data_IF_883294523713
#
_entry.id   IF_883294523713
#
_cell.length_a   1.000
_cell.length_b   1.000
_cell.length_c   1.000
_cell.angle_alpha   90.00
_cell.angle_beta   90.00
_cell.angle_gamma   90.00
#
_symmetry.space_group_name_H-M   'P 1'
#
loop_
_entity.id
_entity.type
_entity.pdbx_description
1 polymer ?
#
# COMPACT_ATOMS: atom_id res chain seq x y z
N UNK A 1 10.59 -5.35 -0.69
CA UNK A 1 9.54 -5.99 0.19
C UNK A 1 9.42 -6.95 1.36
N UNK A 2 9.66 -6.85 2.80
CA UNK A 2 9.41 -7.13 4.25
C UNK A 2 8.99 -8.83 3.96
N UNK A 3 9.86 -9.07 4.71
CA UNK A 3 9.47 -10.80 5.16
C UNK A 3 7.85 -10.88 5.34
N UNK A 4 7.28 -12.18 4.85
CA UNK A 4 5.68 -12.56 4.79
C UNK A 4 5.03 -11.46 4.09
N UNK A 5 5.67 -10.71 3.05
CA UNK A 5 4.34 -9.87 2.32
C UNK A 5 3.99 -10.71 1.33
N UNK A 6 4.53 -11.59 0.96
CA UNK A 6 3.71 -12.56 -0.29
C UNK A 6 2.42 -13.40 0.03
N UNK A 7 2.18 -13.80 1.70
CA UNK A 7 1.45 -14.03 2.65
C UNK A 7 0.11 -13.12 2.46
N UNK A 8 1.03 -11.96 2.94
CA UNK A 8 -0.15 -10.57 3.27
C UNK A 8 -0.99 -10.45 1.64
N UNK A 9 0.06 -10.30 0.89
CA UNK A 9 -0.30 -9.84 -0.68
C UNK A 9 -1.52 -11.33 -1.10
N UNK A 10 -1.07 -12.42 -0.86
CA UNK A 10 -2.14 -13.51 -1.04
C UNK A 10 -3.36 -13.63 -0.47
N UNK A 11 -3.57 -13.57 0.71
CA UNK A 11 -4.69 -12.97 1.51
C UNK A 11 -5.52 -12.03 1.20
N UNK A 12 -4.82 -10.89 1.21
CA UNK A 12 -5.92 -9.36 0.37
C UNK A 12 -6.36 -10.38 -0.77
N UNK A 13 -5.73 -10.96 -1.39
CA UNK A 13 -6.09 -11.02 -3.24
C UNK A 13 -7.47 -12.37 -2.64
N UNK A 14 -7.29 -13.23 -1.89
CA UNK A 14 -8.39 -14.18 -1.66
C UNK A 14 -9.44 -13.29 -0.93
N UNK A 15 -10.03 -12.30 -0.13
CA UNK A 15 -10.47 -11.99 0.59
C UNK A 15 -11.24 -10.11 -0.51
N UNK A 16 -10.65 -10.08 -1.56
CA UNK A 16 -10.96 -9.41 -2.66
C UNK A 16 -10.56 -7.81 -1.89
N UNK A 17 -9.43 -7.07 -0.90
CA UNK A 17 -9.13 -5.94 -0.28
C UNK A 17 -7.94 -5.62 -1.71
N UNK A 18 -8.23 -4.16 -2.09
CA UNK A 18 -7.87 -3.50 -2.63
C UNK A 18 -6.51 -3.36 -2.30
N UNK A 19 -5.33 -3.57 -2.69
CA UNK A 19 -3.95 -2.95 -2.21
C UNK A 19 -3.12 -2.19 -2.92
N UNK A 20 -2.91 -1.10 -2.86
CA UNK A 20 -2.22 0.00 -3.49
C UNK A 20 -0.55 0.52 -3.16
N UNK A 21 0.38 -0.17 -4.17
CA UNK A 21 1.50 0.34 -3.99
C UNK A 21 1.47 1.53 -3.92
N UNK A 22 1.99 2.67 -3.47
CA UNK A 22 2.24 3.71 -3.52
C UNK A 22 3.72 4.26 -3.51
N UNK A 23 4.62 4.33 -4.26
CA UNK A 23 5.89 4.34 -4.49
C UNK A 23 6.62 5.52 -5.45
N UNK A 24 7.46 6.50 -4.57
CA UNK A 24 8.20 7.36 -5.35
C UNK A 24 9.57 6.68 -6.22
N UNK A 25 9.27 5.68 -6.27
CA UNK A 25 10.23 5.08 -6.84
C UNK A 25 9.73 4.94 -8.90
N UNK A 26 10.47 3.89 -9.19
CA UNK A 26 10.35 3.41 -10.48
C UNK A 26 9.55 2.24 -10.21
N UNK A 27 7.88 2.37 -10.87
CA UNK A 27 6.87 1.79 -11.17
C UNK A 27 6.85 0.75 -12.00
N UNK A 28 7.43 0.78 -13.24
CA UNK A 28 8.36 -0.49 -13.90
C UNK A 28 8.83 -1.37 -13.14
N UNK A 29 9.80 -1.11 -12.68
CA UNK A 29 10.41 -2.04 -11.86
C UNK A 29 10.44 -2.99 -10.72
N UNK A 30 8.94 -2.19 -9.93
CA UNK A 30 8.02 -3.00 -8.99
C UNK A 30 6.86 -3.54 -9.61
N UNK A 31 6.54 -3.64 -10.74
CA UNK A 31 5.98 -4.66 -12.16
C UNK A 31 6.63 -5.64 -12.15
N UNK A 32 7.65 -5.72 -12.57
CA UNK A 32 8.75 -6.74 -12.96
C UNK A 32 8.95 -7.92 -11.60
N UNK A 33 9.34 -7.24 -10.83
CA UNK A 33 9.66 -7.70 -9.85
C UNK A 33 8.64 -8.64 -9.40
N UNK A 34 6.88 -7.96 -9.14
CA UNK A 34 6.15 -8.76 -9.12
C UNK A 34 5.62 -9.95 -9.60
N UNK A 35 5.95 -9.24 -11.31
CA UNK A 35 5.23 -10.53 -12.42
C UNK A 35 6.83 -11.63 -11.51
N UNK A 36 7.90 -11.27 -11.60
CA UNK A 36 9.07 -12.71 -11.68
C UNK A 36 8.61 -13.39 -9.97
N UNK A 37 8.32 -12.78 -9.48
CA UNK A 37 7.74 -13.34 -7.95
C UNK A 37 6.53 -14.09 -8.24
N UNK A 38 6.18 -13.59 -9.02
CA UNK A 38 3.82 -14.37 -8.63
C UNK A 38 3.68 -14.73 -9.99
N UNK A 39 4.43 -14.41 -11.29
CA UNK A 39 4.36 -15.06 -12.15
C UNK A 39 2.94 -13.47 -13.00
N UNK A 40 2.30 -13.42 -12.22
CA UNK A 40 1.52 -11.72 -12.65
C UNK A 40 1.26 -11.17 -11.55
N UNK A 41 0.92 -9.70 -12.01
CA UNK A 41 0.43 -8.85 -10.84
C UNK A 41 -0.81 -9.05 -10.55
N UNK A 42 -1.75 -8.97 -9.10
CA UNK A 42 -2.95 -9.52 -9.06
C UNK A 42 -4.17 -8.54 -9.24
N UNK A 43 -5.22 -9.05 -9.79
CA UNK A 43 -6.27 -7.89 -10.23
C UNK A 43 -6.55 -7.26 -9.27
N UNK A 44 -6.19 -7.35 -7.54
CA UNK A 44 -6.62 -6.23 -6.44
C UNK A 44 -5.24 -5.83 -6.64
N UNK A 45 -4.28 -5.32 -7.10
CA UNK A 45 -2.95 -4.90 -6.72
C UNK A 45 -2.57 -3.63 -7.91
N UNK A 46 -2.90 -2.80 -7.42
CA UNK A 46 -2.47 -1.12 -8.37
C UNK A 46 -0.92 -0.80 -7.73
N UNK A 47 -0.15 -0.58 -8.83
CA UNK A 47 1.05 0.18 -8.56
C UNK A 47 0.75 1.95 -8.68
N UNK A 48 0.57 3.02 -7.93
CA UNK A 48 0.85 4.06 -8.45
C UNK A 48 2.25 4.97 -7.86
N UNK A 49 2.72 4.89 -9.20
CA UNK A 49 4.48 5.18 -9.30
C UNK A 49 5.12 5.65 -10.77
N UNK A 50 6.17 6.50 -10.46
CA UNK A 50 6.84 6.47 -11.82
C UNK A 50 7.10 5.21 -12.94
N UNK A 51 6.07 5.38 -13.54
CA UNK A 51 6.36 4.31 -14.80
C UNK A 51 7.10 4.78 -16.41
N UNK A 52 8.20 4.16 -16.27
CA UNK A 52 9.26 3.90 -17.58
C UNK A 52 8.32 4.03 -18.84
N UNK A 53 8.15 4.98 -19.77
CA UNK A 53 8.20 5.03 -21.30
C UNK A 53 9.18 4.74 -22.15
N UNK A 54 9.20 3.63 -23.01
CA UNK A 54 10.18 3.35 -23.46
C UNK A 54 10.15 3.26 -24.83
N UNK A 55 11.09 3.59 -25.96
CA UNK A 55 10.84 4.28 -27.61
C UNK A 55 10.72 2.91 -28.27
N UNK A 56 10.79 3.00 -29.72
CA UNK A 56 10.96 2.05 -30.44
C UNK A 56 11.57 0.52 -30.23
N UNK A 57 13.06 1.57 -30.09
CA UNK A 57 14.37 0.75 -29.88
C UNK A 57 14.56 0.23 -28.29
N UNK A 58 13.43 0.38 -27.70
CA UNK A 58 13.52 -0.56 -26.51
C UNK A 58 13.98 0.33 -25.32
N UNK A 59 14.91 1.50 -25.59
CA UNK A 59 15.08 2.26 -24.67
C UNK A 59 13.90 3.33 -23.57
N UNK A 60 14.88 3.62 -22.69
CA UNK A 60 14.00 4.21 -21.44
C UNK A 60 13.86 6.10 -21.99
N UNK A 61 12.81 6.14 -22.31
CA UNK A 61 12.55 7.72 -23.12
C UNK A 61 12.12 8.54 -22.58
N UNK A 62 11.18 8.28 -21.21
CA UNK A 62 10.70 8.91 -20.77
C UNK A 62 9.89 8.90 -18.87
N UNK A 63 9.81 9.03 -18.58
CA UNK A 63 8.80 8.71 -16.92
C UNK A 63 7.27 9.28 -17.06
N UNK A 64 6.04 8.93 -16.67
CA UNK A 64 5.09 9.02 -16.88
C UNK A 64 4.78 10.11 -15.74
N UNK A 65 3.89 11.03 -16.18
CA UNK A 65 3.21 12.55 -14.99
C UNK A 65 2.26 12.45 -14.51
N UNK A 66 1.83 12.76 -13.58
CA UNK A 66 3.02 13.23 -12.80
C UNK A 66 3.85 12.79 -11.83
N UNK A 67 5.15 13.40 -11.54
CA UNK A 67 6.38 13.29 -10.87
C UNK A 67 5.74 12.66 -9.24
N UNK A 68 6.01 11.31 -8.94
CA UNK A 68 5.85 11.10 -7.50
C UNK A 68 7.04 11.42 -7.26
N UNK A 69 6.97 11.64 -5.86
CA UNK A 69 8.14 12.55 -5.05
C UNK A 69 7.87 11.63 -3.66
N UNK A 70 8.41 11.75 -2.94
CA UNK A 70 8.23 11.26 -0.73
C UNK A 70 7.75 12.16 -0.43
N UNK A 71 6.87 13.63 -1.23
CA UNK A 71 6.71 14.66 -0.11
C UNK A 71 5.29 14.67 -1.12
N UNK A 72 4.78 14.38 -2.25
CA UNK A 72 3.88 14.48 -2.98
C UNK A 72 3.09 13.01 -3.18
N UNK A 73 3.15 12.53 -2.31
CA UNK A 73 1.98 11.18 -2.06
C UNK A 73 0.69 11.41 -1.03
N UNK A 74 -0.15 12.21 -2.18
CA UNK A 74 -1.59 12.49 -1.73
C UNK A 74 -2.12 11.28 -2.76
N UNK A 75 -3.59 12.29 -2.55
CA UNK A 75 -4.82 11.33 -3.04
C UNK A 75 -4.83 11.92 -4.95
N UNK A 76 -4.13 13.15 -5.20
CA UNK A 76 -4.30 13.64 -6.29
C UNK A 76 -3.80 13.34 -7.09
N UNK A 77 -2.57 12.45 -6.99
CA UNK A 77 -1.81 11.26 -7.84
C UNK A 77 -2.25 10.21 -8.08
N UNK A 78 -3.36 9.62 -7.57
CA UNK A 78 -4.03 8.34 -7.50
C UNK A 78 -4.99 8.20 -9.02
N UNK A 79 -4.50 7.20 -9.54
CA UNK A 79 -5.51 7.63 -10.78
C UNK A 79 -6.77 7.97 -10.92
N UNK A 80 -7.89 8.35 -11.41
CA UNK A 80 -8.92 8.55 -11.06
C UNK A 80 -9.33 7.03 -12.70
N UNK A 81 -8.44 6.10 -12.70
CA UNK A 81 -9.28 5.44 -13.65
C UNK A 81 -10.27 4.70 -12.95
N UNK A 82 -11.48 4.00 -13.65
CA UNK A 82 -12.88 3.91 -13.28
C UNK A 82 -12.93 2.54 -12.23
N UNK A 83 -11.89 1.72 -13.16
CA UNK A 83 -11.88 0.20 -12.39
C UNK A 83 -10.91 0.59 -10.69
N UNK A 84 -10.32 1.54 -10.49
CA UNK A 84 -9.60 2.10 -9.77
C UNK A 84 -10.78 2.39 -8.40
N UNK A 85 -11.35 3.19 -9.27
CA UNK A 85 -12.36 3.94 -8.16
C UNK A 85 -13.71 2.83 -7.64
N UNK A 86 -13.76 2.93 -8.49
CA UNK A 86 -15.01 1.39 -8.35
C UNK A 86 -14.54 0.34 -7.10
N UNK A 87 -13.31 -0.21 -7.26
CA UNK A 87 -13.11 -1.27 -6.29
C UNK A 87 -12.78 -0.31 -4.79
N UNK A 88 -12.20 0.91 -4.56
CA UNK A 88 -12.35 1.65 -3.31
C UNK A 88 -13.13 2.00 -3.05
N UNK A 89 -14.37 2.27 -3.63
CA UNK A 89 -15.83 3.08 -3.40
C UNK A 89 -16.57 2.49 -2.53
N UNK A 90 -17.27 3.50 -1.33
CA UNK A 90 -17.17 3.02 -0.28
C UNK A 90 -16.63 2.25 1.11
N UNK A 91 -15.24 2.14 0.56
CA UNK A 91 -14.32 1.42 1.37
C UNK A 91 -13.66 2.80 2.61
N UNK A 92 -14.09 2.80 3.71
CA UNK A 92 -13.73 3.65 4.65
C UNK A 92 -12.75 3.32 5.55
N UNK A 93 -12.35 2.18 5.51
CA UNK A 93 -11.52 1.52 6.84
C UNK A 93 -9.85 1.41 5.33
N UNK A 94 -9.00 1.88 5.85
CA UNK A 94 -7.32 1.56 5.55
C UNK A 94 -6.50 1.60 6.57
N UNK A 95 -5.65 0.15 6.15
CA UNK A 95 -4.42 0.06 6.84
C UNK A 95 -3.19 0.99 5.97
N UNK A 96 -2.35 1.88 6.13
CA UNK A 96 -1.68 2.75 5.82
C UNK A 96 -0.55 1.93 6.16
N UNK A 97 0.55 1.71 5.70
CA UNK A 97 1.92 1.28 5.71
C UNK A 97 2.98 2.05 5.02
N UNK A 98 4.19 2.54 5.70
CA UNK A 98 4.65 3.52 5.59
C UNK A 98 6.47 3.40 6.01
N UNK A 99 7.42 3.72 5.31
CA UNK A 99 9.21 3.87 6.48
C UNK A 99 9.48 5.26 6.35
N UNK A 100 8.83 6.16 5.80
CA UNK A 100 8.92 7.53 5.68
C UNK A 100 8.08 8.45 6.37
N UNK A 101 7.94 9.56 6.93
CA UNK A 101 6.88 10.05 7.18
C UNK A 101 5.50 11.04 6.40
N UNK A 102 6.62 11.02 5.42
CA UNK A 102 6.03 11.33 4.17
C UNK A 102 4.42 10.32 4.02
N UNK A 103 4.96 8.93 4.41
CA UNK A 103 3.93 8.02 3.60
C UNK A 103 2.55 8.16 4.67
N UNK A 104 3.03 8.73 5.89
CA UNK A 104 2.02 9.02 6.66
C UNK A 104 0.62 9.83 6.35
N UNK A 105 0.80 10.33 5.14
CA UNK A 105 -0.33 11.54 4.12
C UNK A 105 -0.80 11.01 3.43
N UNK A 106 -0.33 9.67 2.86
CA UNK A 106 -1.17 9.20 1.46
C UNK A 106 -2.43 9.18 1.89
N UNK A 107 -3.38 9.55 2.94
CA UNK A 107 -4.71 9.56 3.04
C UNK A 107 -5.11 10.74 2.89
N UNK A 108 -4.12 11.88 2.30
CA UNK A 108 -4.60 13.34 2.39
C UNK A 108 -5.23 13.63 1.17
N UNK A 109 -6.51 13.77 0.88
CA UNK A 109 -7.18 14.15 0.11
C UNK A 109 -8.46 13.30 -0.92
N UNK A 110 -8.72 12.60 -0.43
CA UNK A 110 -9.43 11.21 -0.31
C UNK A 110 -10.85 12.12 -0.23
N UNK A 111 -11.77 11.87 -1.34
CA UNK A 111 -12.81 12.78 -0.94
C UNK A 111 -14.04 12.35 0.04
N UNK A 112 -14.14 10.81 0.65
CA UNK A 112 -14.22 10.71 1.66
C UNK A 112 -13.38 10.60 3.21
N UNK A 113 -14.28 10.54 4.18
CA UNK A 113 -13.18 10.44 5.35
C UNK A 113 -13.05 9.11 5.73
N UNK A 114 -11.63 9.27 5.64
CA UNK A 114 -11.35 7.47 5.84
C UNK A 114 -11.07 7.22 7.35
N UNK A 115 -11.19 6.02 7.77
CA UNK A 115 -10.74 5.48 9.50
C UNK A 115 -9.42 4.97 8.44
N UNK A 116 -8.02 6.11 9.11
CA UNK A 116 -6.55 5.22 8.64
C UNK A 116 -5.88 4.51 9.99
N UNK A 117 -5.49 3.45 10.23
CA UNK A 117 -4.68 2.41 10.74
C UNK A 117 -3.25 2.52 10.47
N UNK A 118 -2.63 3.33 10.91
CA UNK A 118 -1.03 4.14 10.22
C UNK A 118 0.13 2.98 10.97
N UNK A 119 0.80 2.65 10.09
CA UNK A 119 2.18 1.56 10.51
C UNK A 119 2.91 2.04 9.63
N UNK A 120 4.18 2.90 10.87
CA UNK A 120 5.42 3.26 10.49
C UNK A 120 6.32 2.29 10.70
N UNK A 121 7.30 2.07 9.74
CA UNK A 121 8.80 1.18 9.50
C UNK A 121 10.25 1.79 9.88
N UNK A 122 10.60 1.75 11.40
CA UNK A 122 11.40 2.47 11.63
C UNK A 122 13.02 2.02 11.52
N UNK A 123 13.86 1.57 10.18
CA UNK A 123 15.16 0.92 9.97
C UNK A 123 16.47 1.14 9.82
N UNK A 124 16.36 2.74 10.71
CA UNK A 124 17.83 3.30 10.30
C UNK A 124 17.57 4.33 11.45
N UNK A 125 18.46 5.36 12.05
CA UNK A 125 18.60 6.22 12.75
C UNK A 125 17.72 6.38 13.66
N UNK A 126 17.73 4.85 14.36
CA UNK A 126 16.28 5.30 15.27
C UNK A 126 16.46 5.71 16.37
N UNK A 127 17.29 5.95 17.30
CA UNK A 127 17.46 6.67 18.55
C UNK A 127 16.92 8.81 17.89
N UNK A 128 16.82 8.70 16.62
CA UNK A 128 16.32 10.21 15.87
C UNK A 128 14.85 10.41 15.64
N UNK A 129 14.86 8.87 14.77
CA UNK A 129 13.40 8.89 14.66
C UNK A 129 12.11 8.44 15.59
N UNK A 130 12.56 7.42 16.25
CA UNK A 130 11.04 7.03 16.84
C UNK A 130 10.27 7.57 17.37
N UNK A 131 10.82 8.95 18.22
CA UNK A 131 9.77 9.71 18.60
C UNK A 131 9.34 10.38 17.54
N UNK A 132 9.47 11.03 16.53
CA UNK A 132 8.99 11.50 15.80
C UNK A 132 7.88 10.70 14.64
N UNK A 133 8.08 9.29 14.64
CA UNK A 133 7.50 8.82 14.32
C UNK A 133 5.80 8.41 14.74
N UNK A 134 6.15 8.34 16.24
CA UNK A 134 5.03 8.18 17.15
C UNK A 134 4.23 9.53 16.78
N UNK A 135 4.41 10.54 16.50
CA UNK A 135 3.39 11.59 16.09
C UNK A 135 2.89 11.24 14.84
N UNK A 136 3.03 10.57 14.15
CA UNK A 136 2.62 10.46 12.79
C UNK A 136 2.18 8.88 12.83
N UNK A 137 2.25 8.79 13.34
CA UNK A 137 1.79 6.84 13.26
C UNK A 137 0.79 6.00 14.53
N UNK A 138 0.08 5.31 14.09
CA UNK A 138 -0.47 4.55 15.21
C UNK A 138 0.27 2.79 16.11
N UNK A 139 1.23 2.62 14.91
CA UNK A 139 2.18 1.21 15.00
C UNK A 139 3.59 1.84 14.73
N UNK A 140 3.97 2.16 15.53
CA UNK A 140 5.57 2.18 15.26
C UNK A 140 6.64 0.86 14.98
N UNK A 141 7.30 -0.04 14.13
CA UNK A 141 7.73 -1.01 14.47
C UNK A 141 9.45 -0.66 14.18
N UNK A 142 9.82 -0.67 14.89
CA UNK A 142 11.31 -0.52 15.12
C UNK A 142 12.29 -1.66 14.64
N UNK A 143 13.32 -1.57 13.95
CA UNK A 143 14.55 -2.47 13.18
C UNK A 143 13.64 -4.17 12.39
N UNK A 144 12.07 -3.98 12.57
CA UNK A 144 11.14 -4.84 12.16
C UNK A 144 10.79 -4.60 11.06
N UNK A 145 11.16 -5.74 9.81
CA UNK A 145 10.82 -5.23 8.43
C UNK A 145 9.73 -6.39 7.52
N UNK A 146 9.40 -7.13 8.86
CA UNK A 146 8.20 -8.04 8.68
C UNK A 146 7.06 -7.74 8.38
N UNK A 147 6.30 -8.13 7.53
CA UNK A 147 4.69 -8.12 7.20
C UNK A 147 4.23 -8.86 8.71
N UNK A 148 4.22 -9.46 9.57
CA UNK A 148 3.83 -10.31 10.72
C UNK A 148 2.88 -9.70 11.50
N UNK A 149 2.97 -8.09 11.77
CA UNK A 149 2.35 -7.30 12.87
C UNK A 149 1.12 -6.83 11.57
N UNK A 150 1.26 -6.62 10.43
CA UNK A 150 0.11 -6.55 8.92
C UNK A 150 -0.22 -7.18 8.86
N UNK A 151 -0.23 -8.88 9.04
CA UNK A 151 -1.03 -9.85 8.88
C UNK A 151 -1.48 -10.32 9.92
N UNK A 152 -1.14 -9.85 11.07
CA UNK A 152 -2.15 -10.88 12.43
C UNK A 152 -3.39 -9.74 12.37
N UNK A 153 -2.72 -8.19 11.91
CA UNK A 153 -4.38 -7.39 12.18
C UNK A 153 -5.15 -7.93 10.94
N UNK A 154 -5.11 -8.06 9.33
CA UNK A 154 -5.51 -8.67 8.59
C UNK A 154 -6.89 -9.77 8.79
N UNK A 155 -5.47 -10.84 9.36
CA UNK A 155 -6.20 -11.61 10.36
C UNK A 155 -7.53 -11.91 11.39
N UNK A 156 -7.02 -10.89 12.43
CA UNK A 156 -7.94 -10.72 13.22
C UNK A 156 -9.66 -10.00 12.50
N UNK A 157 -9.28 -8.98 11.36
CA UNK A 157 -9.88 -8.34 10.56
C UNK A 157 -11.08 -9.66 10.16
N UNK A 158 -10.60 -10.69 9.13
CA UNK A 158 -11.10 -11.91 8.53
C UNK A 158 -11.55 -12.53 9.49
N UNK A 159 -10.87 -13.06 10.61
CA UNK A 159 -12.16 -13.84 11.64
C UNK A 159 -13.31 -13.03 11.96
N UNK A 160 -13.21 -11.05 12.62
CA UNK A 160 -14.54 -11.31 12.92
C UNK A 160 -15.63 -11.23 11.77
N UNK A 161 -15.29 -10.83 10.23
CA UNK A 161 -16.22 -11.18 9.39
C UNK A 161 -16.63 -12.28 9.17
N UNK A 162 -15.90 -13.55 9.45
CA UNK A 162 -16.41 -14.62 9.16
C UNK A 162 -17.49 -14.56 10.51
N UNK A 163 -17.32 -14.67 11.57
CA UNK A 163 -17.95 -14.54 12.75
C UNK A 163 -19.40 -13.98 12.62
N UNK A 164 -19.07 -12.81 12.19
CA UNK A 164 -20.33 -11.53 12.03
C UNK A 164 -21.11 -12.45 10.58
N UNK A 165 -20.60 -12.48 9.60
CA UNK A 165 -21.22 -13.17 8.35
C UNK A 165 -22.16 -14.60 9.27
N UNK A 166 -21.55 -15.55 9.81
CA UNK A 166 -21.88 -16.52 10.80
C UNK A 166 -23.47 -16.67 11.57
N UNK A 167 -23.26 -15.34 12.55
CA UNK A 167 -24.52 -14.43 13.05
C UNK A 167 -25.67 -13.78 12.41
N UNK A 168 -25.10 -13.37 11.42
CA UNK A 168 -26.31 -13.35 10.23
C UNK A 168 -27.23 -14.05 9.48
N UNK A 169 -26.94 -15.10 9.21
CA UNK A 169 -27.33 -16.46 8.16
C UNK A 169 -28.03 -17.09 9.34
N UNK A 170 -28.37 -16.50 10.93
CA UNK A 170 -29.53 -17.36 11.59
C UNK A 170 -29.98 -16.43 12.21
#
# INVERSE_FOLDING_TARGET
>A
MGDNADIMMKKMSIHAVPFIIFSAGIGTIIEMYLRHKFGRVESNTHIVSNMMGFDADGYVSSFSEPLIHVFCKNSSVIPADVTFSDQIHGRRNVILMGDSVGDAFMDVGVEEEQLSLKIGFVNHDVDKLVDKYLNYFDIVLVLDQSMDVPNQILEAIYATAASAAAAAAH
#
